data_IF_547052809817
#
_entry.id   IF_547052809817
#
_cell.length_a   1.000
_cell.length_b   1.000
_cell.length_c   1.000
_cell.angle_alpha   90.00
_cell.angle_beta   90.00
_cell.angle_gamma   90.00
#
_symmetry.space_group_name_H-M   'P 1'
#
loop_
_entity.id
_entity.type
_entity.pdbx_description
1 polymer ?
#
# COMPACT_ATOMS: atom_id res chain seq x y z
N UNK A 1 -6.77 0.83 24.21
CA UNK A 1 -6.99 -0.11 24.83
C UNK A 1 -7.27 -0.03 26.08
N UNK A 2 -8.48 -0.56 27.40
CA UNK A 2 -8.66 -0.43 28.42
C UNK A 2 -7.15 -1.08 29.90
N UNK A 3 -7.35 -0.37 30.54
CA UNK A 3 -6.64 -0.79 32.07
C UNK A 3 -6.57 -1.91 32.38
N UNK A 4 -5.53 -2.64 32.61
CA UNK A 4 -5.26 -3.78 33.14
C UNK A 4 -6.37 -4.43 33.66
N UNK A 5 -6.85 -3.64 35.30
CA UNK A 5 -7.74 -4.16 36.21
C UNK A 5 -9.27 -3.82 35.49
N UNK A 6 -9.40 -4.21 34.15
CA UNK A 6 -10.86 -4.58 33.77
C UNK A 6 -11.58 -5.42 33.36
N UNK A 7 -12.36 -5.65 34.35
CA UNK A 7 -13.32 -7.05 34.35
C UNK A 7 -13.83 -7.11 32.62
N UNK A 8 -14.07 -8.96 32.46
CA UNK A 8 -14.50 -9.21 30.85
C UNK A 8 -13.80 -8.21 29.76
N UNK A 9 -12.12 -8.43 30.10
CA UNK A 9 -11.18 -8.10 28.96
C UNK A 9 -11.63 -6.63 28.57
N UNK A 10 -10.17 -6.08 28.31
CA UNK A 10 -9.72 -4.90 28.03
C UNK A 10 -9.34 -4.45 26.29
N UNK A 11 -9.38 -5.16 25.33
CA UNK A 11 -9.40 -4.60 23.97
C UNK A 11 -11.35 -4.42 23.59
N UNK A 12 -11.49 -3.84 24.21
CA UNK A 12 -13.37 -3.83 23.69
C UNK A 12 -13.34 -2.13 23.86
N UNK A 13 -14.17 -1.15 23.33
CA UNK A 13 -14.78 0.26 23.64
C UNK A 13 -15.82 -0.16 24.74
N UNK A 14 -15.15 1.11 25.36
CA UNK A 14 -16.21 0.88 27.00
C UNK A 14 -17.46 1.65 27.05
N UNK A 15 -18.11 2.56 26.49
CA UNK A 15 -19.30 3.03 26.38
C UNK A 15 -19.54 3.26 24.70
N UNK A 16 -20.78 2.61 24.35
CA UNK A 16 -21.53 2.06 23.36
C UNK A 16 -22.50 3.39 22.59
N UNK A 17 -22.90 4.43 23.71
CA UNK A 17 -23.67 5.43 23.88
C UNK A 17 -23.99 5.65 24.65
N UNK A 18 -24.73 6.87 24.79
CA UNK A 18 -26.09 7.30 25.70
C UNK A 18 -27.39 6.73 25.93
N UNK A 19 -27.73 7.51 26.96
CA UNK A 19 -29.16 6.94 26.77
C UNK A 19 -30.39 7.00 25.92
N UNK A 20 -30.23 8.38 25.45
CA UNK A 20 -31.45 8.64 24.62
C UNK A 20 -29.86 9.32 22.95
N UNK A 21 -30.23 8.88 22.13
CA UNK A 21 -31.59 8.11 21.54
C UNK A 21 -30.95 6.58 21.79
N UNK A 22 -31.96 6.13 21.94
CA UNK A 22 -32.16 4.42 22.67
C UNK A 22 -31.26 3.26 21.34
N UNK A 23 -30.74 3.74 20.87
CA UNK A 23 -30.21 3.11 19.78
C UNK A 23 -28.51 3.79 19.64
N UNK A 24 -27.52 2.31 19.47
CA UNK A 24 -26.68 2.27 19.05
C UNK A 24 -26.21 3.40 17.67
N UNK A 25 -25.52 4.33 17.49
CA UNK A 25 -25.44 4.90 16.15
C UNK A 25 -24.32 4.39 15.57
N UNK A 26 -24.45 4.23 14.70
CA UNK A 26 -23.69 3.63 13.45
C UNK A 26 -22.45 4.27 13.13
N UNK A 27 -21.64 5.64 13.55
CA UNK A 27 -20.53 6.16 13.93
C UNK A 27 -19.87 5.41 14.98
N UNK A 28 -20.22 4.57 15.87
CA UNK A 28 -19.42 4.32 17.18
C UNK A 28 -18.79 2.77 16.58
N UNK A 29 -17.68 2.55 17.10
CA UNK A 29 -16.65 1.97 16.39
C UNK A 29 -17.05 0.47 16.74
N UNK A 30 -17.29 -0.27 16.11
CA UNK A 30 -17.44 -1.99 16.34
C UNK A 30 -16.68 -2.96 15.75
N UNK A 31 -16.57 -4.05 16.25
CA UNK A 31 -15.47 -5.62 15.77
C UNK A 31 -16.48 -5.54 14.14
N UNK A 32 -15.58 -6.13 13.24
CA UNK A 32 -16.18 -6.45 11.79
C UNK A 32 -14.95 -6.71 10.72
N UNK A 33 -15.38 -6.57 9.92
CA UNK A 33 -14.20 -6.65 8.78
C UNK A 33 -12.80 -5.81 9.05
N UNK A 34 -11.82 -6.15 9.03
CA UNK A 34 -10.86 -5.64 8.80
C UNK A 34 -9.99 -5.83 7.97
N UNK A 35 -9.86 -5.02 6.31
CA UNK A 35 -8.68 -5.56 5.50
C UNK A 35 -9.34 -6.16 4.12
N UNK A 36 -8.97 -6.32 3.13
CA UNK A 36 -9.33 -6.86 1.83
C UNK A 36 -10.41 -5.14 1.22
N UNK A 37 -10.68 -4.44 2.05
CA UNK A 37 -11.38 -3.55 0.82
C UNK A 37 -10.62 -2.72 0.05
N UNK A 38 -11.38 -2.05 -0.90
CA UNK A 38 -11.05 -1.39 -2.42
C UNK A 38 -10.64 -0.19 -1.81
N UNK A 39 -9.49 -0.08 -2.57
CA UNK A 39 -9.01 1.49 -1.86
C UNK A 39 -8.51 2.01 -3.29
N UNK A 40 -8.53 3.28 -3.30
CA UNK A 40 -7.82 4.14 -4.60
C UNK A 40 -6.28 5.19 -3.66
N UNK A 41 -5.37 5.18 -4.09
CA UNK A 41 -4.33 5.68 -3.77
C UNK A 41 -3.64 6.63 -5.15
N UNK A 42 -3.99 8.01 -5.03
CA UNK A 42 -4.00 9.09 -6.11
C UNK A 42 -2.32 9.72 -5.61
N UNK A 43 -2.36 10.17 -6.50
CA UNK A 43 -0.57 11.05 -7.20
C UNK A 43 0.61 10.30 -6.73
N UNK A 44 0.94 9.35 -7.06
CA UNK A 44 2.00 8.35 -6.58
C UNK A 44 2.59 8.45 -7.95
N UNK A 45 4.06 9.23 -8.06
CA UNK A 45 4.75 9.29 -8.91
C UNK A 45 5.21 7.61 -9.18
N UNK A 46 5.46 7.81 -10.71
CA UNK A 46 6.64 6.84 -11.44
C UNK A 46 7.86 7.15 -11.69
N UNK A 47 8.89 6.30 -11.05
CA UNK A 47 10.55 6.51 -10.83
C UNK A 47 11.25 5.99 -11.93
N UNK A 48 10.66 4.98 -12.37
CA UNK A 48 10.85 4.52 -13.36
C UNK A 48 10.52 3.33 -14.26
N UNK A 49 10.20 3.12 -15.69
CA UNK A 49 9.34 2.21 -16.34
C UNK A 49 10.90 1.36 -16.79
N UNK A 50 10.70 0.26 -16.58
CA UNK A 50 11.87 -0.86 -16.97
C UNK A 50 11.27 -1.32 -18.24
N UNK A 51 11.82 -2.23 -19.01
CA UNK A 51 11.74 -3.19 -20.04
C UNK A 51 12.15 -4.17 -20.21
N UNK A 52 11.52 -4.86 -20.69
CA UNK A 52 12.40 -6.52 -20.96
C UNK A 52 13.35 -6.75 -21.99
N UNK A 53 14.11 -7.77 -21.15
CA UNK A 53 15.25 -7.72 -22.44
C UNK A 53 16.67 -6.81 -22.36
N UNK A 54 16.74 -5.78 -21.14
CA UNK A 54 17.63 -4.62 -20.42
C UNK A 54 18.36 -5.61 -19.09
N UNK A 55 19.58 -5.56 -19.47
CA UNK A 55 20.06 -6.31 -18.92
C UNK A 55 20.73 -5.79 -17.06
N UNK A 56 20.81 -3.98 -17.61
CA UNK A 56 20.97 -3.28 -17.03
C UNK A 56 19.80 -1.84 -15.99
N UNK A 57 19.16 -2.91 -16.09
CA UNK A 57 17.77 -2.33 -15.73
C UNK A 57 17.52 -1.57 -14.52
N UNK A 58 19.13 -1.55 -13.34
CA UNK A 58 18.83 -1.03 -12.41
C UNK A 58 20.21 -0.13 -12.07
N UNK A 59 20.74 -0.25 -13.13
CA UNK A 59 22.16 0.76 -13.31
C UNK A 59 21.28 2.03 -13.22
N UNK A 60 22.24 3.26 -13.14
CA UNK A 60 21.87 4.67 -13.37
C UNK A 60 23.75 5.03 -13.34
N UNK A 61 23.47 7.06 -13.62
CA UNK A 61 24.15 8.13 -14.02
C UNK A 61 25.20 7.90 -13.41
N UNK A 62 25.09 7.35 -12.11
CA UNK A 62 25.75 7.38 -10.82
C UNK A 62 26.57 6.04 -10.61
N UNK A 63 25.97 5.45 -10.67
CA UNK A 63 26.07 3.96 -10.69
C UNK A 63 26.40 2.74 -11.60
N UNK A 64 27.68 2.86 -12.27
CA UNK A 64 27.40 2.05 -13.75
C UNK A 64 27.65 0.26 -13.55
N UNK A 65 27.54 -0.10 -12.29
CA UNK A 65 27.50 -1.42 -12.50
C UNK A 65 26.16 -1.85 -12.92
N UNK A 66 26.77 -3.55 -13.65
CA UNK A 66 25.54 -3.36 -14.65
C UNK A 66 24.73 -5.06 -13.63
N UNK A 67 23.40 -4.49 -13.18
CA UNK A 67 22.82 -5.19 -12.87
C UNK A 67 20.93 -5.14 -13.10
N UNK A 68 20.76 -5.95 -12.72
CA UNK A 68 18.71 -6.31 -12.72
C UNK A 68 18.27 -5.44 -11.52
N UNK A 69 16.95 -5.41 -11.70
CA UNK A 69 16.24 -4.85 -10.58
C UNK A 69 15.63 -6.04 -9.54
N UNK A 70 16.06 -7.21 -10.05
CA UNK A 70 15.82 -8.32 -9.40
C UNK A 70 16.49 -8.19 -7.82
N UNK A 71 16.24 -8.36 -6.65
CA UNK A 71 17.45 -8.42 -5.52
C UNK A 71 17.92 -10.07 -5.75
N UNK A 72 18.77 -10.40 -4.77
CA UNK A 72 19.62 -11.49 -4.86
C UNK A 72 18.42 -12.37 -4.00
N UNK A 73 18.52 -13.40 -4.73
CA UNK A 73 17.63 -14.46 -4.38
C UNK A 73 15.99 -14.10 -4.79
N UNK A 74 15.71 -12.58 -5.18
CA UNK A 74 14.33 -12.51 -6.11
C UNK A 74 14.05 -11.68 -4.88
N UNK A 75 12.41 -11.27 -5.17
CA UNK A 75 11.58 -10.52 -4.65
C UNK A 75 10.87 -11.80 -3.38
N UNK A 76 10.54 -11.88 -2.25
CA UNK A 76 10.18 -12.41 -1.34
C UNK A 76 8.58 -13.14 -1.59
N UNK A 77 8.51 -14.33 -1.96
CA UNK A 77 7.30 -14.67 -2.03
C UNK A 77 6.60 -14.05 -3.80
N UNK A 78 7.55 -13.45 -4.58
CA UNK A 78 7.18 -13.38 -6.10
C UNK A 78 8.23 -14.18 -6.86
N UNK A 79 9.67 -13.86 -6.72
CA UNK A 79 10.63 -14.31 -7.54
C UNK A 79 11.23 -13.57 -7.96
N UNK A 80 11.66 -13.41 -9.63
CA UNK A 80 12.32 -12.47 -10.77
C UNK A 80 11.19 -12.23 -11.73
N UNK A 81 11.48 -10.47 -11.88
CA UNK A 81 11.20 -10.02 -12.71
C UNK A 81 11.80 -10.46 -14.21
N UNK A 82 10.50 -10.85 -14.94
CA UNK A 82 11.15 -10.91 -16.36
C UNK A 82 10.25 -10.47 -17.48
N UNK A 83 9.59 -9.66 -16.56
CA UNK A 83 9.04 -8.76 -18.08
C UNK A 83 8.86 -7.26 -17.54
N UNK A 84 8.03 -6.37 -18.52
CA UNK A 84 7.81 -4.80 -17.99
C UNK A 84 7.86 -4.45 -16.89
N UNK A 85 8.71 -3.38 -16.26
CA UNK A 85 7.86 -2.88 -14.46
C UNK A 85 8.15 -1.55 -14.79
N UNK A 86 7.17 -1.40 -13.55
CA UNK A 86 7.50 0.06 -13.14
C UNK A 86 7.71 0.12 -11.68
N UNK A 87 8.25 0.98 -10.83
CA UNK A 87 8.81 2.04 -9.99
C UNK A 87 7.86 2.71 -9.52
N UNK A 88 7.20 2.70 -8.82
CA UNK A 88 6.58 3.87 -8.09
C UNK A 88 6.82 4.32 -6.69
N UNK A 89 6.58 5.79 -6.29
CA UNK A 89 7.37 6.45 -5.30
C UNK A 89 6.62 5.74 -3.90
N UNK A 90 7.11 5.20 -2.57
CA UNK A 90 6.41 4.70 -1.46
C UNK A 90 5.75 3.97 -1.50
N UNK A 91 4.73 3.77 -0.84
CA UNK A 91 3.68 2.44 -0.82
C UNK A 91 2.65 2.20 -1.75
N UNK A 92 1.82 1.07 -1.82
CA UNK A 92 0.86 0.51 -2.62
C UNK A 92 -0.01 -0.27 -1.90
N UNK A 93 -1.45 -0.07 -2.32
CA UNK A 93 -2.30 -0.79 -1.64
C UNK A 93 -2.56 -2.29 -1.67
N UNK A 94 -2.23 -3.25 -1.00
CA UNK A 94 -2.61 -4.73 -0.89
C UNK A 94 -1.04 -5.36 -0.59
N UNK A 95 -1.34 -6.72 -1.04
CA UNK A 95 -0.13 -7.22 -1.00
C UNK A 95 0.62 -8.06 -1.95
N UNK A 96 1.96 -8.03 -2.17
CA UNK A 96 2.36 -8.70 -3.10
C UNK A 96 2.04 -9.80 -3.81
N UNK A 97 1.89 -10.16 -5.50
CA UNK A 97 1.40 -11.05 -6.26
C UNK A 97 -0.49 -10.32 -5.99
N UNK A 98 -0.82 -9.27 -5.60
CA UNK A 98 -2.29 -8.62 -5.80
C UNK A 98 -1.96 -7.85 -7.16
N UNK A 99 -2.91 -8.28 -8.31
CA UNK A 99 -3.34 -7.03 -9.48
C UNK A 99 -3.35 -5.81 -9.09
N UNK A 100 -2.67 -5.14 -9.68
CA UNK A 100 -2.56 -3.36 -9.09
C UNK A 100 -3.61 -2.68 -10.40
N UNK A 101 -4.54 -1.89 -10.24
CA UNK A 101 -5.10 -1.14 -11.52
C UNK A 101 -4.16 0.29 -11.16
N UNK A 102 -3.07 0.82 -12.58
CA UNK A 102 -2.80 1.84 -12.79
C UNK A 102 -3.42 2.87 -13.76
N UNK A 103 -3.94 4.14 -13.00
CA UNK A 103 -4.97 4.96 -14.12
C UNK A 103 -4.17 6.68 -13.75
N UNK A 104 -4.37 6.73 -15.10
CA UNK A 104 -3.99 8.47 -15.74
C UNK A 104 -4.29 9.30 -14.51
N UNK A 105 -3.98 10.52 -13.90
CA UNK A 105 -4.44 11.11 -12.83
C UNK A 105 -5.51 11.93 -13.55
N UNK A 106 -6.69 12.03 -12.71
CA UNK A 106 -7.33 12.90 -13.30
C UNK A 106 -7.24 14.72 -13.65
N UNK A 107 -6.65 15.03 -12.18
CA UNK A 107 -6.47 16.10 -12.13
C UNK A 107 -5.02 16.31 -12.62
N UNK A 108 -4.52 17.35 -13.35
CA UNK A 108 -3.06 17.56 -13.66
C UNK A 108 -1.89 17.42 -12.69
N UNK A 109 -1.08 16.98 -11.90
CA UNK A 109 -0.44 17.43 -10.59
C UNK A 109 0.05 18.58 -10.88
N UNK A 110 0.21 19.58 -9.85
CA UNK A 110 0.24 20.87 -9.76
C UNK A 110 1.82 21.32 -9.88
N UNK A 111 2.82 19.53 -9.13
CA UNK A 111 4.33 20.17 -8.85
C UNK A 111 4.71 19.32 -10.55
N UNK A 112 4.64 19.36 -11.60
CA UNK A 112 5.47 18.55 -12.56
C UNK A 112 7.09 18.76 -11.86
N UNK A 113 7.85 17.38 -11.96
CA UNK A 113 8.74 17.23 -11.49
C UNK A 113 9.82 17.68 -12.80
N UNK A 114 10.64 18.85 -12.52
CA UNK A 114 11.95 18.80 -13.43
C UNK A 114 12.20 17.62 -14.24
#
# INVERSE_FOLDING_TARGET
>A
RLPRKTRKGLRKVACIGAWHPSRVKYSVPRAGQNGYHHRTEMNKRIYRIGKVGQENDATTEYDYTEKKITPLGGFPHYGVITQDWLMLKGCTVGVKKRVLTLRKAIYPPRNKPT
#
